data_IF_278677717681
#
_entry.id   IF_278677717681
#
_cell.length_a   1.000
_cell.length_b   1.000
_cell.length_c   1.000
_cell.angle_alpha   90.00
_cell.angle_beta   90.00
_cell.angle_gamma   90.00
#
_symmetry.space_group_name_H-M   'P 1'
#
loop_
_entity.id
_entity.type
_entity.pdbx_description
1 polymer ?
#
# COMPACT_ATOMS: atom_id res chain seq x y z
N UNK A 1 -4.60 17.56 4.43
CA UNK A 1 -5.18 17.22 5.29
C UNK A 1 -5.86 17.68 6.84
N UNK A 2 -4.90 18.52 7.60
CA UNK A 2 -5.39 19.33 8.69
C UNK A 2 -6.58 20.12 8.25
N UNK A 3 -6.65 21.21 7.68
CA UNK A 3 -7.66 21.93 6.60
C UNK A 3 -9.00 21.17 6.61
N UNK A 4 -9.08 19.98 6.51
CA UNK A 4 -10.17 19.02 6.46
C UNK A 4 -10.66 18.65 7.89
N UNK A 5 -9.71 18.27 8.48
CA UNK A 5 -9.95 18.22 10.10
C UNK A 5 -10.36 18.75 10.78
N UNK A 6 -10.03 20.54 10.10
CA UNK A 6 -10.32 21.28 11.15
C UNK A 6 -11.84 21.90 10.70
N UNK A 7 -12.28 21.80 9.58
CA UNK A 7 -13.47 21.68 9.02
C UNK A 7 -14.92 20.64 9.29
N UNK A 8 -14.14 19.71 10.05
CA UNK A 8 -15.21 18.19 10.79
C UNK A 8 -15.34 18.21 12.17
N UNK A 9 -14.21 19.00 12.65
CA UNK A 9 -14.39 18.52 13.83
C UNK A 9 -14.91 20.04 14.41
N UNK A 10 -15.52 19.71 16.34
CA UNK A 10 -16.63 21.15 16.80
C UNK A 10 -15.15 22.25 17.14
N UNK A 11 -15.29 23.78 16.73
CA UNK A 11 -14.55 24.34 17.26
C UNK A 11 -13.26 24.31 16.56
N UNK A 12 -12.84 23.42 15.20
CA UNK A 12 -11.81 23.49 14.62
C UNK A 12 -10.65 22.96 15.45
N UNK A 13 -11.28 22.68 16.75
CA UNK A 13 -10.04 21.62 17.72
C UNK A 13 -9.50 20.45 17.74
N UNK A 14 -8.44 20.13 18.18
CA UNK A 14 -8.22 18.32 18.21
C UNK A 14 -6.27 18.46 18.68
N UNK A 15 -6.17 17.52 19.18
CA UNK A 15 -5.29 17.07 20.08
C UNK A 15 -4.45 16.20 19.01
N UNK A 16 -3.35 16.02 18.45
CA UNK A 16 -2.38 15.11 17.67
C UNK A 16 -1.75 14.48 18.80
N UNK A 17 -1.48 13.10 18.68
CA UNK A 17 -0.23 12.45 19.04
C UNK A 17 0.91 11.97 18.01
N UNK A 18 1.88 12.18 18.58
CA UNK A 18 3.22 11.36 17.77
C UNK A 18 3.33 12.64 16.74
N UNK A 19 3.23 13.87 16.51
CA UNK A 19 3.05 14.83 15.22
C UNK A 19 4.38 14.67 14.35
N UNK A 20 5.32 14.50 15.39
CA UNK A 20 7.15 14.46 14.93
C UNK A 20 7.29 13.29 14.25
N UNK A 21 6.61 12.09 14.45
CA UNK A 21 6.29 10.72 13.85
C UNK A 21 5.54 10.20 12.92
N UNK A 22 6.46 9.47 11.96
CA UNK A 22 5.42 8.94 10.86
C UNK A 22 4.72 10.25 10.22
N UNK A 23 5.76 10.64 10.29
CA UNK A 23 4.10 12.64 9.12
C UNK A 23 3.48 11.59 7.91
N UNK A 24 3.83 10.90 7.58
CA UNK A 24 2.77 10.35 6.14
C UNK A 24 1.24 10.03 6.76
N UNK A 25 0.96 9.82 8.02
CA UNK A 25 -0.38 9.99 8.64
C UNK A 25 -0.79 10.59 9.73
N UNK A 26 -1.64 11.44 10.04
CA UNK A 26 -2.11 11.52 11.02
C UNK A 26 -3.21 10.96 12.42
N UNK A 27 -2.40 11.05 13.41
CA UNK A 27 -3.51 10.64 14.42
C UNK A 27 -4.13 11.77 15.70
N UNK A 28 -5.17 11.83 15.80
CA UNK A 28 -5.42 12.96 16.99
C UNK A 28 -6.70 12.78 17.46
N UNK A 29 -7.23 13.18 18.30
CA UNK A 29 -8.42 13.04 19.11
C UNK A 29 -8.51 14.21 18.80
N UNK A 30 -10.49 14.38 18.86
CA UNK A 30 -11.14 15.53 18.56
C UNK A 30 -12.54 15.15 19.04
N UNK A 31 -13.56 16.38 18.94
CA UNK A 31 -14.49 16.48 19.10
C UNK A 31 -15.79 16.44 17.90
N UNK A 32 -16.30 15.98 18.12
CA UNK A 32 -17.72 15.78 16.59
C UNK A 32 -19.08 16.14 17.12
N UNK A 33 -19.68 16.94 17.30
CA UNK A 33 -21.27 16.86 17.71
C UNK A 33 -21.25 16.75 18.97
N UNK A 34 -20.16 17.10 19.85
CA UNK A 34 -19.97 17.01 21.56
C UNK A 34 -19.39 15.87 21.78
N UNK A 35 -18.84 14.66 20.50
CA UNK A 35 -18.64 13.72 21.00
C UNK A 35 -17.08 13.44 20.36
N UNK A 36 -16.64 12.59 21.65
CA UNK A 36 -15.48 12.21 21.37
C UNK A 36 -14.68 11.20 19.75
N UNK A 37 -14.43 11.77 19.38
CA UNK A 37 -13.46 10.96 18.10
C UNK A 37 -12.14 10.79 17.56
N UNK A 38 -11.11 9.54 17.33
CA UNK A 38 -10.02 9.23 17.04
C UNK A 38 -10.21 9.65 15.20
N UNK A 39 -9.31 9.92 15.27
CA UNK A 39 -9.03 10.39 13.65
C UNK A 39 -8.06 10.06 13.45
N UNK A 40 -7.82 9.04 11.88
CA UNK A 40 -6.56 8.46 11.17
C UNK A 40 -6.77 8.70 10.17
N UNK A 41 -5.36 9.67 9.60
CA UNK A 41 -6.14 10.46 8.72
C UNK A 41 -4.89 10.28 7.61
N UNK A 42 -4.89 10.17 6.34
CA UNK A 42 -3.40 10.51 5.27
C UNK A 42 -3.16 11.95 5.57
N UNK A 43 -1.58 12.02 5.14
CA UNK A 43 -1.33 13.41 5.38
C UNK A 43 -0.20 13.20 3.82
N UNK A 44 -1.02 13.83 2.78
CA UNK A 44 -0.79 13.83 1.40
C UNK A 44 0.36 14.87 0.84
N UNK A 45 0.89 16.07 2.21
CA UNK A 45 2.12 16.76 1.53
C UNK A 45 3.18 16.04 2.41
N UNK A 46 3.20 15.07 2.70
CA UNK A 46 4.10 14.13 3.12
C UNK A 46 4.50 12.59 2.51
N UNK A 47 5.30 12.88 1.16
CA UNK A 47 5.79 11.41 0.53
C UNK A 47 4.02 10.92 0.01
N UNK A 48 3.50 11.57 -0.46
CA UNK A 48 2.23 11.83 -0.75
C UNK A 48 0.70 10.79 -0.22
N UNK A 49 1.08 10.97 1.35
CA UNK A 49 0.48 9.92 2.05
C UNK A 49 0.61 8.56 2.35
N UNK A 50 1.85 7.95 1.99
CA UNK A 50 2.32 7.19 1.71
C UNK A 50 2.44 6.07 2.65
N UNK A 51 1.94 4.60 3.00
CA UNK A 51 2.35 4.19 4.24
C UNK A 51 4.06 3.50 4.28
N UNK A 52 4.37 3.51 5.05
CA UNK A 52 5.92 3.12 5.98
C UNK A 52 5.42 1.82 7.44
N UNK A 53 7.06 1.66 7.57
CA UNK A 53 6.56 0.94 8.92
C UNK A 53 6.22 1.50 9.90
N UNK A 54 6.62 2.89 10.00
CA UNK A 54 6.38 3.91 10.99
C UNK A 54 4.65 4.22 10.74
N UNK A 55 4.39 4.55 10.12
CA UNK A 55 3.49 5.12 9.64
C UNK A 55 2.24 3.98 10.59
N UNK A 56 2.32 2.83 9.59
CA UNK A 56 1.40 1.41 9.88
C UNK A 56 1.74 1.49 11.73
N UNK A 57 2.66 1.47 12.18
CA UNK A 57 3.18 1.12 13.72
C UNK A 57 2.43 2.20 14.64
N UNK A 58 2.04 3.40 13.97
CA UNK A 58 2.00 4.55 14.54
C UNK A 58 0.16 4.45 14.51
N UNK A 59 -0.72 4.28 13.33
CA UNK A 59 -1.78 4.12 13.30
C UNK A 59 -2.26 2.95 14.11
N UNK A 60 -1.61 1.42 13.91
CA UNK A 60 -2.31 0.44 15.17
C UNK A 60 -2.60 0.67 16.32
N UNK A 61 -0.85 1.54 16.91
CA UNK A 61 -1.64 1.61 18.51
C UNK A 61 -2.30 2.59 18.76
N UNK A 62 -2.93 3.44 17.75
CA UNK A 62 -4.04 4.48 18.26
C UNK A 62 -5.00 4.23 17.45
N UNK A 63 -4.92 3.17 16.82
CA UNK A 63 -6.21 2.30 17.13
C UNK A 63 -6.61 1.74 17.56
N UNK A 64 -5.70 1.02 18.13
CA UNK A 64 -6.26 0.15 19.86
C UNK A 64 -6.36 0.81 21.17
N UNK A 65 -5.39 2.54 21.34
CA UNK A 65 -5.90 2.84 22.02
C UNK A 65 -7.28 3.63 21.89
N UNK A 66 -7.87 3.81 20.74
CA UNK A 66 -9.41 4.31 21.00
C UNK A 66 -10.22 3.10 20.97
N UNK A 67 -9.68 2.21 20.82
CA UNK A 67 -10.62 0.34 21.00
C UNK A 67 -10.92 0.76 22.48
N UNK A 68 -9.79 0.89 23.01
CA UNK A 68 -9.59 0.57 24.67
C UNK A 68 -10.43 1.05 25.30
N UNK A 69 -10.57 2.56 25.18
CA UNK A 69 -11.25 3.36 25.31
C UNK A 69 -12.58 3.50 25.18
N UNK A 70 -12.89 2.75 23.78
CA UNK A 70 -14.21 2.56 23.42
C UNK A 70 -14.75 4.51 22.76
N UNK A 71 -13.59 4.74 21.76
CA UNK A 71 -13.47 5.67 21.23
C UNK A 71 -13.85 6.23 19.72
N UNK A 72 -14.82 6.11 19.34
CA UNK A 72 -15.38 5.76 17.80
C UNK A 72 -13.83 6.19 16.73
N UNK A 73 -13.62 5.50 15.43
CA UNK A 73 -12.59 6.06 14.51
C UNK A 73 -12.90 6.49 13.41
N UNK A 74 -12.87 7.92 13.27
CA UNK A 74 -12.68 8.20 11.76
C UNK A 74 -11.61 8.42 10.75
N UNK A 75 -11.84 7.27 9.68
CA UNK A 75 -10.82 7.59 9.08
C UNK A 75 -10.87 8.13 7.76
N UNK A 76 -9.69 9.31 7.39
CA UNK A 76 -9.64 10.08 6.11
C UNK A 76 -8.91 9.39 5.21
N UNK A 77 -8.95 9.05 4.19
CA UNK A 77 -8.46 8.46 2.96
C UNK A 77 -7.77 9.54 1.56
N UNK A 78 -6.51 9.23 2.07
CA UNK A 78 -6.13 9.95 0.27
C UNK A 78 -4.64 9.08 0.41
N UNK A 79 -4.82 7.78 0.27
CA UNK A 79 -3.47 7.18 0.42
C UNK A 79 -3.13 5.93 -0.82
N UNK A 80 -1.92 6.35 -1.56
CA UNK A 80 -1.60 5.84 -2.40
C UNK A 80 -1.08 4.13 -2.58
N UNK A 81 -1.01 3.93 -1.37
CA UNK A 81 -0.70 2.40 -1.10
C UNK A 81 0.47 2.54 -0.22
N UNK A 82 0.74 1.03 0.47
CA UNK A 82 2.37 1.17 1.23
C UNK A 82 3.72 1.13 0.20
N UNK A 83 4.13 1.73 0.90
CA UNK A 83 6.09 1.84 0.12
C UNK A 83 6.51 0.68 -0.22
N UNK A 84 7.55 0.48 -1.21
CA UNK A 84 7.59 -0.46 -1.90
C UNK A 84 9.20 -0.36 -2.08
N UNK A 85 10.44 -1.31 -2.23
CA UNK A 85 11.69 -1.54 -2.60
C UNK A 85 11.97 -2.51 -0.75
N UNK A 86 13.14 -2.53 -1.59
CA UNK A 86 14.30 -3.57 -1.11
C UNK A 86 14.35 -3.20 0.37
N UNK A 87 14.80 -2.22 0.56
CA UNK A 87 15.29 -1.51 2.15
C UNK A 87 13.84 -1.61 2.62
N UNK A 88 13.04 -0.76 2.42
CA UNK A 88 11.39 -1.48 3.11
C UNK A 88 11.21 -2.81 3.47
N UNK A 89 11.12 -3.54 2.36
CA UNK A 89 10.74 -4.58 2.86
C UNK A 89 11.81 -5.88 3.94
N UNK A 90 13.02 -5.33 3.57
CA UNK A 90 13.79 -6.01 4.56
C UNK A 90 13.78 -5.39 6.08
N UNK A 91 12.97 -4.08 6.23
CA UNK A 91 12.43 -3.67 7.10
C UNK A 91 11.44 -3.76 7.96
N UNK A 92 10.98 -4.69 7.24
CA UNK A 92 9.56 -5.34 8.09
C UNK A 92 7.94 -5.13 7.22
N UNK A 93 7.88 -4.20 6.49
CA UNK A 93 6.91 -3.83 5.81
C UNK A 93 5.08 -4.30 5.94
N UNK A 94 5.94 -5.56 5.62
CA UNK A 94 4.10 -6.82 5.83
C UNK A 94 4.14 -6.82 7.31
N UNK A 95 5.33 -7.46 8.45
CA UNK A 95 4.81 -7.71 9.16
C UNK A 95 4.03 -6.15 10.05
N UNK A 96 4.79 -5.12 9.95
CA UNK A 96 4.05 -3.55 10.28
C UNK A 96 2.57 -3.25 9.56
N UNK A 97 2.82 -3.28 8.52
CA UNK A 97 1.46 -3.45 7.43
C UNK A 97 0.44 -4.18 8.37
N UNK A 98 0.47 -5.47 8.67
CA UNK A 98 -0.22 -6.81 9.13
C UNK A 98 -0.79 -5.77 10.42
N UNK A 99 0.23 -5.10 11.70
CA UNK A 99 -0.50 -4.52 12.94
C UNK A 99 -1.32 -3.98 12.62
N UNK A 100 -1.07 -3.04 11.73
CA UNK A 100 -2.30 -1.79 11.60
C UNK A 100 -3.57 -2.49 11.03
N UNK A 101 -3.47 -3.39 9.69
CA UNK A 101 -4.40 -4.06 9.55
C UNK A 101 -5.36 -5.28 10.51
N UNK A 102 -4.59 -5.61 11.07
CA UNK A 102 -4.86 -6.91 12.80
C UNK A 102 -5.78 -5.47 13.45
N UNK A 103 -4.87 -4.15 13.96
CA UNK A 103 -5.76 -3.79 14.82
C UNK A 103 -6.90 -3.17 14.33
N UNK A 104 -7.21 -2.57 13.12
CA UNK A 104 -7.97 -2.37 12.61
C UNK A 104 -9.76 -3.40 12.40
N UNK A 105 -9.03 -4.61 11.85
CA UNK A 105 -9.88 -5.83 12.11
C UNK A 105 -10.29 -6.04 13.45
N UNK A 106 -10.00 -6.07 14.37
CA UNK A 106 -10.06 -6.29 15.95
C UNK A 106 -10.68 -5.16 16.54
N UNK A 107 -10.88 -3.98 15.58
CA UNK A 107 -11.30 -2.38 16.64
C UNK A 107 -12.85 -3.19 16.93
N UNK A 108 -13.37 -2.98 17.47
CA UNK A 108 -15.07 -3.08 18.12
C UNK A 108 -15.67 -1.85 18.23
N UNK A 109 -14.94 -0.55 18.44
CA UNK A 109 -15.59 0.78 18.33
C UNK A 109 -16.15 1.20 16.95
N UNK A 110 -17.57 1.79 17.04
CA UNK A 110 -17.55 2.29 15.51
C UNK A 110 -16.56 2.69 14.41
N UNK A 111 -16.98 2.79 13.11
CA UNK A 111 -15.52 3.09 11.94
C UNK A 111 -16.52 3.69 11.06
N UNK A 112 -15.99 5.06 11.26
CA UNK A 112 -15.97 6.07 9.77
C UNK A 112 -15.02 5.87 8.59
N UNK A 113 -15.57 5.51 7.38
CA UNK A 113 -14.19 6.06 6.15
C UNK A 113 -14.60 6.94 5.75
N UNK A 114 -14.02 7.92 5.33
CA UNK A 114 -14.51 9.06 4.34
C UNK A 114 -12.78 8.89 3.28
N UNK A 115 -13.28 8.44 1.99
CA UNK A 115 -12.12 8.61 0.62
C UNK A 115 -12.85 9.93 0.08
N UNK A 116 -11.08 10.26 0.24
CA UNK A 116 -11.00 12.00 -0.19
C UNK A 116 -10.40 11.96 -1.11
N UNK A 117 -9.73 11.21 -1.71
CA UNK A 117 -9.50 11.28 -3.58
C UNK A 117 -8.76 9.80 -3.32
N UNK A 118 -7.55 8.88 -3.09
CA UNK A 118 -6.98 8.38 -3.41
C UNK A 118 -7.02 7.08 -2.49
N UNK A 119 -6.96 5.77 -2.46
CA UNK A 119 -7.77 4.57 -2.09
C UNK A 119 -6.79 3.24 -2.95
N UNK A 120 -5.96 3.26 -3.28
CA UNK A 120 -5.12 2.21 -3.63
C UNK A 120 -4.37 0.98 -2.90
N UNK A 121 -4.86 -0.34 -3.59
CA UNK A 121 -4.00 -1.59 -2.75
C UNK A 121 -4.70 -1.60 -1.62
N UNK A 122 -3.49 -2.26 -1.13
CA UNK A 122 -3.22 -2.72 0.21
C UNK A 122 -3.15 -1.61 1.60
N UNK A 123 -3.45 -0.03 0.86
CA UNK A 123 -3.48 1.10 1.72
C UNK A 123 -4.88 1.22 1.79
N UNK A 124 -5.85 0.90 0.76
CA UNK A 124 -7.42 1.14 0.88
C UNK A 124 -8.10 0.11 2.15
N UNK A 125 -7.11 -1.19 2.05
CA UNK A 125 -7.29 -2.14 3.29
C UNK A 125 -7.34 -1.41 4.76
N UNK A 126 -5.80 -1.34 4.70
CA UNK A 126 -5.77 -1.07 6.12
C UNK A 126 -6.28 0.70 6.57
N UNK A 127 -6.52 1.22 5.84
CA UNK A 127 -7.43 2.20 6.19
C UNK A 127 -9.04 2.41 6.59
N UNK A 128 -9.37 0.90 6.84
CA UNK A 128 -10.63 0.39 7.27
C UNK A 128 -11.57 0.46 5.76
N UNK A 129 -11.06 0.13 4.87
CA UNK A 129 -11.49 -0.21 3.48
C UNK A 129 -13.32 -1.25 3.60
N UNK A 130 -13.94 -1.25 2.58
CA UNK A 130 -15.29 -1.94 2.71
C UNK A 130 -14.66 -3.52 3.25
N UNK A 131 -13.49 -3.96 3.43
CA UNK A 131 -13.77 -5.45 3.32
C UNK A 131 -13.59 -5.26 5.16
N UNK A 132 -13.16 -4.49 5.60
CA UNK A 132 -13.52 -4.90 7.24
C UNK A 132 -14.44 -3.68 7.76
N UNK A 133 -15.66 -3.84 6.64
CA UNK A 133 -16.85 -3.62 7.65
C UNK A 133 -17.01 -2.45 8.35
N UNK A 134 -16.83 -1.53 7.86
CA UNK A 134 -16.89 0.16 8.57
C UNK A 134 -18.40 0.37 8.41
N UNK A 135 -18.80 0.90 9.55
CA UNK A 135 -20.34 1.23 10.29
C UNK A 135 -20.75 2.32 8.71
N UNK A 136 -20.11 3.00 8.31
CA UNK A 136 -20.22 4.20 7.27
C UNK A 136 -18.82 4.01 6.59
N UNK A 137 -19.16 3.84 5.32
CA UNK A 137 -17.94 4.69 4.12
C UNK A 137 -18.76 5.38 3.09
N UNK A 138 -18.09 6.63 2.80
CA UNK A 138 -18.07 7.53 2.10
C UNK A 138 -17.39 7.95 1.04
N UNK A 139 -17.65 8.13 0.12
CA UNK A 139 -16.29 8.78 -1.16
C UNK A 139 -16.75 10.23 -1.28
N UNK A 140 -15.44 11.25 -1.59
CA UNK A 140 -15.78 12.38 -2.51
C UNK A 140 -15.82 12.11 -3.88
N UNK A 141 -16.75 12.72 -4.73
CA UNK A 141 -17.09 12.44 -6.24
C UNK A 141 -15.82 12.26 -6.61
N UNK A 142 -14.58 13.16 -6.21
CA UNK A 142 -13.39 12.56 -6.65
C UNK A 142 -12.60 12.27 -6.36
N UNK A 143 -13.03 10.77 -5.56
CA UNK A 143 -12.43 9.65 -4.91
C UNK A 143 -12.36 8.55 -6.45
N UNK A 144 -10.62 8.38 -6.32
CA UNK A 144 -10.52 6.91 -7.23
C UNK A 144 -9.95 5.24 -5.80
N UNK A 145 -10.76 4.91 -6.11
CA UNK A 145 -10.86 2.79 -5.67
C UNK A 145 -10.58 2.46 -6.48
N UNK A 146 -9.00 1.90 -6.34
CA UNK A 146 -8.13 0.80 -7.28
C UNK A 146 -7.33 -0.11 -6.66
N UNK A 147 -6.93 -1.50 -7.34
CA UNK A 147 -6.23 -2.29 -6.56
C UNK A 147 -4.66 -2.12 -6.81
N UNK A 148 -4.99 -1.32 -7.99
CA UNK A 148 -3.24 -0.61 -8.54
C UNK A 148 -3.52 0.75 -8.67
N UNK A 149 -2.35 1.66 -9.41
CA UNK A 149 -2.27 2.79 -9.45
C UNK A 149 -2.50 2.95 -10.77
N UNK A 150 -3.54 3.42 -11.58
CA UNK A 150 -3.90 3.56 -12.68
C UNK A 150 -2.66 4.96 -12.95
N UNK A 151 -1.52 3.96 -14.32
CA UNK A 151 -0.46 4.80 -14.80
C UNK A 151 -1.44 5.47 -16.13
N UNK A 152 -1.55 6.70 -15.87
CA UNK A 152 -1.68 7.83 -16.84
C UNK A 152 -1.59 7.47 -18.23
N UNK A 153 -2.10 7.22 -19.10
CA UNK A 153 -1.97 6.91 -20.61
C UNK A 153 -0.59 7.59 -21.17
N UNK A 154 0.60 6.47 -21.03
CA UNK A 154 1.61 7.52 -21.48
C UNK A 154 1.28 8.06 -23.26
N UNK A 155 1.19 9.02 -23.52
CA UNK A 155 1.41 9.94 -25.08
C UNK A 155 2.04 9.33 -25.60
N UNK A 156 2.52 8.21 -25.57
CA UNK A 156 3.76 7.68 -26.69
C UNK A 156 3.47 8.00 -28.05
N UNK A 157 3.75 9.15 -28.22
CA UNK A 157 3.88 8.65 -29.85
C UNK A 157 3.69 7.85 -30.50
N UNK A 158 2.98 7.37 -31.38
CA UNK A 158 3.25 6.00 -31.62
C UNK A 158 4.38 6.17 -33.05
N UNK A 159 5.32 6.90 -33.31
CA UNK A 159 6.09 7.30 -34.24
C UNK A 159 7.41 6.76 -34.41
N UNK A 160 7.92 5.87 -33.56
CA UNK A 160 9.06 4.77 -33.61
C UNK A 160 8.88 3.35 -33.77
N UNK A 161 7.87 2.83 -34.18
CA UNK A 161 7.85 1.75 -34.51
C UNK A 161 8.53 1.37 -36.06
N UNK A 162 8.44 2.49 -36.53
CA UNK A 162 9.30 1.99 -38.43
C UNK A 162 10.85 2.00 -38.37
N UNK A 163 11.44 2.06 -37.56
CA UNK A 163 13.34 1.84 -37.56
C UNK A 163 13.80 0.69 -37.07
N UNK A 164 13.07 -0.39 -36.75
CA UNK A 164 14.39 -1.67 -36.33
C UNK A 164 14.94 -1.90 -38.01
N UNK A 165 16.18 -2.34 -38.19
CA UNK A 165 16.42 -2.77 -39.24
C UNK A 165 16.48 -4.38 -38.92
N UNK A 166 16.16 -5.28 -40.42
CA UNK A 166 15.84 -6.88 -40.14
C UNK A 166 16.97 -7.17 -39.97
N UNK A 167 17.92 -7.83 -39.16
CA UNK A 167 18.52 -8.38 -39.21
C UNK A 167 18.80 -9.78 -40.06
N UNK A 168 19.42 -10.25 -41.52
CA UNK A 168 18.76 -11.71 -41.85
C UNK A 168 19.41 -12.42 -41.06
N UNK A 169 18.59 -13.86 -41.10
CA UNK A 169 19.24 -14.83 -40.46
C UNK A 169 20.74 -15.56 -41.64
N UNK A 170 21.04 -15.76 -41.48
CA UNK A 170 22.09 -17.14 -41.41
C UNK A 170 21.55 -18.47 -42.25
N UNK A 171 21.51 -18.31 -43.96
CA UNK A 171 20.69 -19.54 -43.93
C UNK A 171 21.71 -20.98 -43.71
N UNK A 172 21.37 -22.06 -43.14
CA UNK A 172 21.69 -23.42 -42.91
C UNK A 172 22.73 -23.59 -44.54
N UNK A 173 23.76 -24.51 -44.70
CA UNK A 173 24.35 -24.93 -45.10
C UNK A 173 25.05 -26.06 -45.19
N UNK A 174 24.01 -27.28 -45.42
CA UNK A 174 24.91 -28.63 -45.27
C UNK A 174 26.02 -28.89 -45.93
N UNK A 175 26.20 -30.31 -44.76
CA UNK A 175 27.13 -31.41 -45.67
C UNK A 175 27.71 -31.68 -44.19
N UNK A 176 27.80 -32.93 -43.98
CA UNK A 176 27.94 -34.19 -44.24
C UNK A 176 29.26 -34.84 -44.04
N UNK A 177 29.28 -36.18 -43.60
CA UNK A 177 30.34 -37.01 -43.66
C UNK A 177 31.32 -36.89 -42.54
N UNK A 178 31.87 -37.94 -41.62
CA UNK A 178 31.82 -39.39 -41.56
C UNK A 178 32.27 -39.97 -40.10
N UNK A 179 31.78 -40.94 -39.51
CA UNK A 179 32.17 -41.86 -39.54
C UNK A 179 33.26 -42.18 -38.29
N UNK A 180 33.22 -42.77 -37.44
CA UNK A 180 33.97 -44.14 -36.96
C UNK A 180 34.61 -44.31 -35.55
N UNK A 181 33.81 -45.11 -35.03
CA UNK A 181 34.34 -46.46 -33.66
C UNK A 181 35.07 -45.70 -32.76
N UNK A 182 34.08 -46.61 -31.42
CA UNK A 182 34.85 -47.38 -30.81
C UNK A 182 35.38 -47.19 -29.85
N UNK A 183 35.01 -47.20 -28.09
CA UNK A 183 34.55 -48.64 -27.67
C UNK A 183 34.64 -48.14 -26.17
N UNK A 184 33.73 -48.84 -25.67
CA UNK A 184 33.31 -49.07 -24.46
C UNK A 184 34.16 -49.79 -23.97
N UNK A 185 34.62 -50.69 -22.63
CA UNK A 185 33.88 -50.65 -21.34
C UNK A 185 35.01 -50.54 -20.35
N UNK A 186 34.29 -50.15 -19.20
CA UNK A 186 34.06 -51.60 -18.01
C UNK A 186 34.19 -50.98 -16.33
N UNK A 187 33.22 -51.04 -15.69
CA UNK A 187 32.92 -50.92 -14.36
C UNK A 187 33.61 -51.93 -13.56
N UNK A 188 33.63 -52.08 -12.73
CA UNK A 188 33.52 -51.72 -11.56
C UNK A 188 34.40 -52.06 -10.33
N UNK A 189 34.39 -52.70 -8.71
CA UNK A 189 33.34 -52.30 -7.91
C UNK A 189 34.19 -51.63 -6.64
N UNK A 190 33.84 -51.40 -5.20
CA UNK A 190 33.95 -51.86 -3.82
C UNK A 190 33.93 -50.79 -3.19
N UNK A 191 33.17 -51.02 -2.08
CA UNK A 191 33.34 -51.46 -0.86
C UNK A 191 34.14 -50.67 0.59
N UNK A 192 33.34 -49.64 1.01
CA UNK A 192 33.23 -49.63 2.44
C UNK A 192 32.48 -48.56 3.23
#
# INVERSE_FOLDING_TARGET
MYEVIRRLVDDGEWFDLKTQFAKTIITCLARMGGRAVGIVASQPRQLGGILDNDSADKAARFVNLCDAFGIPLLFLQDVPGFMVGTKVEQAGIIRHGAKMLYAVSRATVPKVTVVLRKAYGAGYYVMCGKAYEPDLIVAWPSAEISVMVRRAPSTSSSADRSRRPRTPRPSERSSSMASARSSTPTSPPGTL
#
